data_IF_868209153882
#
_entry.id   IF_868209153882
#
_cell.length_a   1.000
_cell.length_b   1.000
_cell.length_c   1.000
_cell.angle_alpha   90.00
_cell.angle_beta   90.00
_cell.angle_gamma   90.00
#
_symmetry.space_group_name_H-M   'P 1'
#
loop_
_entity.id
_entity.type
_entity.pdbx_description
1 polymer ?
#
# COMPACT_ATOMS: atom_id res chain seq x y z
N UNK A 1 7.78 -1.67 -9.08
CA UNK A 1 8.93 -2.50 -9.16
C UNK A 1 9.56 -3.66 -10.02
N UNK A 2 8.18 -3.44 -11.06
CA UNK A 2 7.67 -4.83 -11.67
C UNK A 2 7.80 -5.24 -13.09
N UNK A 3 8.46 -4.12 -13.87
CA UNK A 3 8.15 -3.61 -14.95
C UNK A 3 8.06 -4.54 -16.14
N UNK A 4 9.57 -5.24 -15.85
CA UNK A 4 9.85 -6.31 -17.22
C UNK A 4 9.43 -7.78 -17.59
N UNK A 5 8.15 -8.04 -16.51
CA UNK A 5 7.84 -9.36 -16.60
C UNK A 5 6.69 -9.81 -17.58
N UNK A 6 6.75 -10.49 -18.16
CA UNK A 6 5.43 -10.72 -19.58
C UNK A 6 4.81 -11.94 -18.71
N UNK A 7 4.47 -12.07 -17.79
CA UNK A 7 3.73 -13.08 -17.07
C UNK A 7 3.68 -12.80 -15.54
N UNK A 8 2.49 -13.14 -15.27
CA UNK A 8 2.00 -12.69 -14.02
C UNK A 8 3.19 -12.92 -12.40
N UNK A 9 3.30 -12.61 -11.64
CA UNK A 9 4.57 -12.51 -10.76
C UNK A 9 3.89 -13.87 -9.62
N UNK A 10 4.47 -14.45 -9.35
CA UNK A 10 4.13 -14.88 -7.74
C UNK A 10 4.70 -14.55 -6.52
N UNK A 11 3.13 -13.96 -5.90
CA UNK A 11 3.59 -13.25 -4.38
C UNK A 11 3.10 -14.77 -3.72
N UNK A 12 4.03 -14.92 -2.35
CA UNK A 12 3.80 -15.84 -1.26
C UNK A 12 4.29 -15.47 0.00
N UNK A 13 3.82 -15.90 1.04
CA UNK A 13 4.29 -16.13 2.25
C UNK A 13 3.72 -17.03 2.96
N UNK A 14 3.15 -17.36 4.24
CA UNK A 14 3.10 -18.20 4.84
C UNK A 14 1.38 -19.12 4.01
N UNK A 15 0.13 -18.02 4.75
CA UNK A 15 -0.98 -17.98 4.61
C UNK A 15 -1.07 -17.76 2.99
N UNK A 16 -0.54 -16.70 2.52
CA UNK A 16 -0.51 -16.18 1.02
C UNK A 16 -1.28 -14.93 1.02
N UNK A 17 -1.92 -14.12 2.18
CA UNK A 17 -2.67 -13.34 2.10
C UNK A 17 -2.35 -12.28 2.99
N UNK A 18 -1.98 -11.79 4.26
CA UNK A 18 -1.51 -11.01 4.98
C UNK A 18 -0.54 -10.38 4.19
N UNK A 19 0.62 -10.60 4.24
CA UNK A 19 2.22 -9.95 3.65
C UNK A 19 2.00 -9.99 2.24
N UNK A 20 1.79 -11.23 1.87
CA UNK A 20 1.11 -11.09 0.56
C UNK A 20 0.41 -9.81 -0.23
N UNK A 21 -1.14 -9.96 0.37
CA UNK A 21 -1.45 -8.81 0.37
C UNK A 21 -0.98 -7.48 0.23
N UNK A 22 -0.35 -7.02 1.30
CA UNK A 22 0.69 -5.72 1.77
C UNK A 22 0.81 -5.48 0.66
N UNK A 23 1.99 -6.42 0.17
CA UNK A 23 2.60 -6.28 -1.22
C UNK A 23 2.13 -5.49 -2.28
N UNK A 24 1.03 -6.51 -2.60
CA UNK A 24 0.03 -6.56 -3.60
C UNK A 24 -0.80 -5.26 -3.81
N UNK A 25 -0.99 -4.84 -2.98
CA UNK A 25 -1.51 -3.88 -2.86
C UNK A 25 -0.78 -2.22 -2.70
N UNK A 26 0.28 -2.06 -2.70
CA UNK A 26 1.20 -1.23 -2.51
C UNK A 26 1.60 -1.19 -3.85
N UNK A 27 2.46 -2.40 -4.19
CA UNK A 27 2.72 -2.55 -5.84
C UNK A 27 1.22 -2.06 -6.77
N UNK A 28 0.44 -2.45 -6.71
CA UNK A 28 -0.73 -1.77 -7.64
C UNK A 28 -1.00 -0.21 -7.32
N UNK A 29 -0.82 0.42 -6.20
CA UNK A 29 -0.75 1.68 -6.19
C UNK A 29 0.26 2.45 -6.68
N UNK A 30 1.63 1.92 -6.51
CA UNK A 30 2.59 2.76 -7.15
C UNK A 30 2.53 2.48 -8.59
N UNK A 31 1.59 1.29 -9.01
CA UNK A 31 2.09 1.25 -10.47
C UNK A 31 1.09 1.99 -11.09
N UNK A 32 -0.15 2.41 -10.61
CA UNK A 32 -1.54 2.87 -10.73
C UNK A 32 -0.60 4.86 -11.10
N UNK A 33 -0.06 5.19 -10.19
CA UNK A 33 0.79 6.11 -9.86
C UNK A 33 1.58 6.33 -11.39
N UNK A 34 2.57 5.13 -10.87
CA UNK A 34 3.63 5.56 -12.30
C UNK A 34 2.86 5.14 -13.84
N UNK A 35 1.90 4.94 -14.14
CA UNK A 35 1.03 4.80 -15.17
C UNK A 35 0.41 6.77 -15.60
N UNK A 36 0.03 7.23 -14.31
CA UNK A 36 -0.80 8.75 -14.47
C UNK A 36 -1.77 8.12 -14.71
N UNK A 37 -2.74 6.47 -14.03
CA UNK A 37 -3.55 6.03 -13.77
C UNK A 37 -4.41 6.26 -13.17
N UNK A 38 -5.91 6.82 -12.52
CA UNK A 38 -6.63 7.50 -11.33
C UNK A 38 -6.25 6.42 -10.01
N UNK A 39 -6.35 7.07 -9.22
CA UNK A 39 -5.62 6.41 -8.06
C UNK A 39 -7.02 5.88 -7.33
N UNK A 40 -7.56 4.73 -7.55
CA UNK A 40 -8.42 4.06 -6.66
C UNK A 40 -8.66 4.27 -5.13
N UNK A 41 -9.77 4.73 -4.70
CA UNK A 41 -9.93 4.48 -2.93
C UNK A 41 -8.81 3.09 -2.58
N UNK A 42 -8.65 3.12 -1.40
CA UNK A 42 -7.63 2.01 -1.02
C UNK A 42 -8.81 0.90 -0.24
N UNK A 43 -9.50 1.10 0.47
CA UNK A 43 -10.67 0.70 0.71
C UNK A 43 -11.32 -0.30 -0.27
N UNK A 44 -11.74 0.22 -1.47
CA UNK A 44 -12.36 -0.23 -2.52
C UNK A 44 -11.18 -1.31 -3.08
N UNK A 45 -10.26 -0.89 -3.45
CA UNK A 45 -9.31 -1.84 -3.84
C UNK A 45 -8.80 -3.04 -3.22
N UNK A 46 -8.74 -2.46 -1.40
CA UNK A 46 -8.83 -4.05 -0.88
C UNK A 46 -9.93 -4.94 -1.01
N UNK A 47 -11.35 -4.68 -1.38
CA UNK A 47 -12.68 -5.31 -1.29
C UNK A 47 -12.42 -5.72 -2.90
N UNK A 48 -12.15 -5.42 -3.51
CA UNK A 48 -11.25 -5.35 -5.23
C UNK A 48 -10.61 -7.08 -4.66
N UNK A 49 -9.64 -6.77 -3.80
CA UNK A 49 -8.40 -7.62 -3.79
C UNK A 49 -9.11 -8.95 -2.84
N UNK A 50 -9.74 -8.73 -2.03
CA UNK A 50 -10.54 -9.87 -1.16
C UNK A 50 -11.65 -10.40 -1.62
N UNK A 51 -12.27 -9.93 -3.14
CA UNK A 51 -12.57 -10.54 -3.85
C UNK A 51 -12.24 -11.99 -5.00
N UNK A 52 -10.75 -11.87 -5.05
CA UNK A 52 -10.31 -12.42 -5.92
C UNK A 52 -9.40 -13.46 -4.53
N UNK A 53 -9.08 -13.49 -3.34
CA UNK A 53 -8.48 -13.59 -2.41
C UNK A 53 -8.95 -13.22 -0.97
N UNK A 54 -9.67 -14.00 -0.70
CA UNK A 54 -10.44 -14.09 0.64
C UNK A 54 -9.39 -13.83 1.81
N UNK A 55 -9.29 -13.13 2.96
CA UNK A 55 -8.68 -12.27 3.51
C UNK A 55 -7.33 -11.66 3.44
N UNK A 56 -7.43 -11.29 2.23
CA UNK A 56 -6.25 -10.60 1.64
C UNK A 56 -5.76 -9.59 2.73
N UNK A 57 -4.94 -9.06 3.31
CA UNK A 57 -4.84 -8.27 4.60
C UNK A 57 -5.25 -8.37 5.56
N UNK A 58 -4.74 -9.28 6.71
CA UNK A 58 -5.55 -10.16 8.03
C UNK A 58 -5.51 -8.51 8.96
N UNK A 59 -5.06 -8.07 8.99
CA UNK A 59 -4.70 -7.01 10.57
C UNK A 59 -4.91 -5.70 10.55
N UNK A 60 -5.36 -4.79 10.82
CA UNK A 60 -5.68 -3.42 10.26
C UNK A 60 -4.26 -3.03 10.94
N UNK A 61 -2.63 -3.15 11.29
CA UNK A 61 -1.75 -3.30 11.13
C UNK A 61 -0.94 -3.16 10.14
N UNK A 62 -1.45 -4.43 9.25
CA UNK A 62 -1.10 -4.72 7.90
C UNK A 62 -1.43 -3.89 6.77
N UNK A 63 -3.07 -3.12 7.30
CA UNK A 63 -3.38 -2.16 6.21
C UNK A 63 -2.56 -0.57 6.37
N UNK A 64 -2.70 -0.19 7.93
CA UNK A 64 -1.99 1.14 8.37
C UNK A 64 -0.31 0.52 7.74
N UNK A 65 0.44 -0.51 7.86
CA UNK A 65 1.52 -0.19 6.74
C UNK A 65 2.05 -0.14 5.64
N UNK A 66 0.58 -0.73 5.07
CA UNK A 66 0.55 -0.24 3.28
C UNK A 66 0.62 1.00 3.43
N UNK A 67 -0.52 2.35 3.88
CA UNK A 67 -0.35 3.64 4.12
C UNK A 67 0.77 4.28 4.52
N UNK A 68 1.70 3.71 5.63
CA UNK A 68 2.73 4.40 5.87
C UNK A 68 4.06 4.16 4.62
N UNK A 69 3.64 3.12 4.11
CA UNK A 69 4.97 3.32 2.86
C UNK A 69 4.06 3.84 1.33
N UNK A 70 3.14 4.14 1.55
CA UNK A 70 3.10 4.82 0.40
C UNK A 70 2.96 6.62 0.88
N UNK A 71 2.98 6.95 2.10
CA UNK A 71 3.00 7.79 2.09
C UNK A 71 4.32 8.73 2.34
N UNK A 72 5.15 7.95 3.28
CA UNK A 72 6.34 7.97 3.57
C UNK A 72 7.25 7.86 1.37
N UNK A 73 7.00 6.94 0.18
CA UNK A 73 6.91 6.98 -1.06
C UNK A 73 6.58 7.96 -1.61
N UNK A 74 5.52 9.10 -1.37
CA UNK A 74 5.06 10.32 -1.50
C UNK A 74 5.96 11.60 -1.07
N UNK A 75 6.64 11.18 0.10
CA UNK A 75 7.47 12.22 0.68
C UNK A 75 8.45 12.59 -0.05
N UNK A 76 9.10 10.94 0.10
CA UNK A 76 10.67 11.18 -0.58
C UNK A 76 10.99 11.71 -2.21
N UNK A 77 9.77 11.57 -2.70
CA UNK A 77 9.95 11.77 -4.12
C UNK A 77 8.94 12.76 -4.23
N UNK A 78 8.69 13.91 -3.37
CA UNK A 78 8.12 15.33 -3.25
C UNK A 78 6.79 15.13 -4.26
N UNK A 79 6.10 14.14 -4.18
CA UNK A 79 4.83 13.77 -4.72
C UNK A 79 3.68 14.48 -3.88
N UNK A 80 3.78 14.46 -2.27
CA UNK A 80 3.03 15.65 -1.43
C UNK A 80 3.07 16.86 -1.26
N UNK A 81 1.59 17.39 -1.69
CA UNK A 81 1.73 18.56 -1.82
C UNK A 81 1.84 19.17 -0.08
N UNK A 82 3.26 20.38 -0.13
CA UNK A 82 3.65 20.70 1.07
C UNK A 82 1.87 21.18 2.30
N UNK A 83 1.33 21.49 2.45
CA UNK A 83 0.23 21.79 2.77
C UNK A 83 -0.14 20.36 3.81
N UNK A 84 -0.23 19.24 2.91
CA UNK A 84 -0.35 17.98 3.91
C UNK A 84 0.82 17.34 5.01
N UNK A 85 2.03 17.66 4.47
CA UNK A 85 2.84 17.61 5.56
C UNK A 85 2.54 17.36 6.86
N UNK A 86 2.09 18.22 7.43
CA UNK A 86 1.68 18.35 9.04
C UNK A 86 1.06 16.46 9.34
N UNK A 87 0.14 16.69 8.34
CA UNK A 87 -0.61 15.84 8.93
C UNK A 87 -0.63 14.16 8.61
N UNK A 88 0.93 14.21 7.55
CA UNK A 88 2.13 13.58 7.41
C UNK A 88 2.61 12.60 8.44
N UNK A 89 3.28 14.11 9.07
CA UNK A 89 4.04 13.68 10.12
C UNK A 89 3.34 13.37 12.16
N UNK A 90 2.13 13.66 11.57
CA UNK A 90 1.14 13.29 13.00
C UNK A 90 0.62 11.99 12.64
N UNK A 91 0.14 11.30 11.39
CA UNK A 91 0.17 10.20 11.07
C UNK A 91 0.99 9.04 11.80
N UNK A 92 2.47 9.52 11.24
CA UNK A 92 3.93 8.82 11.31
C UNK A 92 4.04 8.68 13.04
N UNK A 93 3.88 10.12 13.64
CA UNK A 93 4.13 9.99 14.90
C UNK A 93 3.26 9.15 15.87
N UNK A 94 1.91 8.84 15.23
CA UNK A 94 1.00 8.02 15.72
C UNK A 94 0.87 6.71 15.42
N UNK A 95 1.28 6.17 14.42
CA UNK A 95 2.01 5.11 13.89
C UNK A 95 2.67 3.94 14.63
N UNK A 96 4.03 5.30 15.32
CA UNK A 96 5.00 5.00 15.46
C UNK A 96 4.77 4.38 16.77
N UNK A 97 3.80 5.08 17.63
CA UNK A 97 3.50 4.46 18.83
C UNK A 97 2.71 3.12 18.79
N UNK A 98 1.93 2.97 17.98
CA UNK A 98 1.40 1.38 17.75
C UNK A 98 2.25 0.26 17.24
N UNK A 99 3.17 0.56 16.94
CA UNK A 99 4.32 -0.47 16.48
C UNK A 99 5.62 -0.71 17.18
N UNK A 100 6.02 0.40 17.93
CA UNK A 100 6.96 0.76 18.91
C UNK A 100 6.68 1.09 20.17
#
# INVERSE_FOLDING_TARGET
MFRSFRAPIVVHCSAGVGRTGSLVLIQYMLESLSLNQPIEDSGQLLLKLRSQRANTIQTDQQYLFVHQVLLNYFQENQLLDPRWKPYLEHFTKEYNKFVF
#
